data_IF_720486622694
#
_entry.id   IF_720486622694
#
_cell.length_a   1.000
_cell.length_b   1.000
_cell.length_c   1.000
_cell.angle_alpha   90.00
_cell.angle_beta   90.00
_cell.angle_gamma   90.00
#
_symmetry.space_group_name_H-M   'P 1'
#
loop_
_entity.id
_entity.type
_entity.pdbx_description
1 polymer ?
#
# COMPACT_ATOMS: atom_id res chain seq x y z
N UNK A 1 6.87 6.17 11.58
CA UNK A 1 6.53 6.45 10.43
C UNK A 1 6.22 5.31 9.73
N UNK A 2 5.19 4.68 8.35
CA UNK A 2 5.01 3.73 8.15
C UNK A 2 5.58 3.62 6.18
N UNK A 3 6.21 2.62 5.76
CA UNK A 3 6.55 2.63 4.71
C UNK A 3 5.21 1.75 3.88
N UNK A 4 5.08 2.73 2.49
CA UNK A 4 4.30 1.93 1.72
C UNK A 4 4.44 0.99 1.31
N UNK A 5 3.80 -0.31 1.73
CA UNK A 5 4.31 -2.18 2.01
C UNK A 5 5.23 -2.52 0.72
N UNK A 6 5.73 -3.36 0.85
CA UNK A 6 6.70 -3.99 -0.08
C UNK A 6 6.09 -5.77 0.11
N UNK A 7 6.22 -6.23 -1.00
CA UNK A 7 6.13 -7.88 -1.04
C UNK A 7 7.91 -8.27 -0.64
N UNK A 8 8.38 -7.50 -0.68
CA UNK A 8 9.93 -8.00 -0.27
C UNK A 8 10.24 -7.50 1.22
N UNK A 9 10.58 -9.30 1.45
CA UNK A 9 11.15 -9.39 3.25
C UNK A 9 12.29 -8.90 3.44
N UNK A 10 12.74 -8.75 4.64
CA UNK A 10 13.84 -8.35 4.86
C UNK A 10 14.72 -6.91 4.75
N UNK A 11 13.85 -5.81 4.62
CA UNK A 11 14.60 -4.71 4.20
C UNK A 11 15.22 -4.36 5.79
N UNK A 12 16.43 -3.77 5.51
CA UNK A 12 17.15 -3.16 6.29
C UNK A 12 17.43 -1.68 6.38
N UNK A 13 17.12 -1.01 5.23
CA UNK A 13 17.58 0.21 4.33
C UNK A 13 16.21 0.79 3.45
N UNK A 14 15.39 1.05 3.75
CA UNK A 14 14.95 1.53 2.23
C UNK A 14 14.98 2.73 1.56
N UNK A 15 15.44 2.77 0.04
CA UNK A 15 16.29 3.07 -0.78
C UNK A 15 14.91 4.16 -1.96
N UNK A 16 15.63 5.76 -1.68
CA UNK A 16 14.51 5.89 -2.69
C UNK A 16 14.71 5.46 -4.19
N UNK A 17 13.12 5.76 -4.56
CA UNK A 17 12.56 4.93 -6.25
C UNK A 17 12.02 5.61 -6.70
N UNK A 18 12.03 6.06 -7.54
CA UNK A 18 11.52 7.06 -9.22
C UNK A 18 10.52 6.25 -9.26
N UNK A 19 9.56 6.99 -8.80
CA UNK A 19 8.03 6.52 -8.72
C UNK A 19 7.06 7.56 -9.77
N UNK A 20 5.92 7.51 -10.24
CA UNK A 20 5.43 8.46 -10.96
C UNK A 20 5.10 9.94 -11.05
N UNK A 21 6.17 10.51 -10.24
CA UNK A 21 6.31 11.70 -10.09
C UNK A 21 8.26 12.04 -11.14
N UNK A 22 8.63 10.95 -11.59
CA UNK A 22 10.19 11.16 -11.93
C UNK A 22 11.24 11.93 -10.82
N UNK A 23 10.45 11.67 -9.72
CA UNK A 23 11.86 12.29 -9.02
C UNK A 23 11.82 10.68 -7.46
N UNK A 24 13.09 10.60 -6.87
CA UNK A 24 13.34 9.40 -6.32
C UNK A 24 12.80 9.36 -5.17
N UNK A 25 12.18 9.13 -4.69
CA UNK A 25 11.50 9.06 -3.21
C UNK A 25 10.87 7.86 -2.63
N UNK A 26 11.37 8.09 -1.01
CA UNK A 26 10.83 6.81 -0.05
C UNK A 26 9.10 7.55 0.17
N UNK A 27 8.28 6.49 -0.08
CA UNK A 27 6.30 7.25 0.38
C UNK A 27 6.44 6.50 1.62
N UNK A 28 6.07 7.24 2.61
CA UNK A 28 5.33 6.83 3.97
C UNK A 28 3.81 7.54 4.36
N UNK A 29 3.41 6.78 5.26
CA UNK A 29 2.49 7.06 5.47
C UNK A 29 2.38 7.77 7.46
N UNK A 30 2.13 8.26 8.52
CA UNK A 30 2.15 8.65 9.74
C UNK A 30 0.72 7.60 10.28
N UNK A 31 -0.18 7.29 9.25
CA UNK A 31 -1.09 6.13 9.95
C UNK A 31 -1.05 4.76 9.40
N UNK A 32 -0.83 3.93 10.33
CA UNK A 32 -0.67 2.47 9.63
C UNK A 32 -1.67 2.07 8.85
N UNK A 33 -3.04 2.10 9.06
CA UNK A 33 -3.86 1.93 7.92
C UNK A 33 -3.86 2.24 6.73
N UNK A 34 -3.28 3.33 6.68
CA UNK A 34 -3.49 3.93 5.13
C UNK A 34 -2.25 3.81 4.52
N UNK A 35 -1.48 2.56 4.85
CA UNK A 35 0.03 1.41 4.58
C UNK A 35 -0.64 0.17 3.82
N UNK A 36 -1.77 -0.03 3.91
CA UNK A 36 -2.73 -1.03 3.41
C UNK A 36 -2.80 -1.18 1.98
N UNK A 37 -3.72 -0.57 1.69
CA UNK A 37 -4.21 -0.29 -0.08
C UNK A 37 -2.74 -0.06 -0.79
N UNK A 38 -0.98 0.07 -0.13
CA UNK A 38 -0.26 -0.11 -1.11
C UNK A 38 0.28 -1.70 -1.00
N UNK A 39 -0.41 -2.66 -0.65
CA UNK A 39 0.28 -3.73 -1.10
C UNK A 39 -0.11 -4.48 -2.02
N UNK A 40 -1.00 -3.95 -2.48
CA UNK A 40 -1.34 -4.58 -3.66
C UNK A 40 -2.14 -3.32 -4.97
N UNK A 41 -1.79 -3.28 -6.37
CA UNK A 41 -2.15 -2.55 -7.29
C UNK A 41 -3.10 -3.59 -7.96
N UNK A 42 -4.24 -3.14 -8.54
CA UNK A 42 -5.78 -3.88 -8.91
C UNK A 42 -5.08 -4.47 -10.53
N UNK A 43 -5.03 -3.55 -11.21
CA UNK A 43 -4.40 -3.83 -12.89
C UNK A 43 -3.12 -4.62 -12.73
N UNK A 44 -1.92 -4.35 -11.90
CA UNK A 44 -0.99 -5.07 -11.75
C UNK A 44 -1.34 -6.38 -11.76
N UNK A 45 -2.01 -6.63 -10.45
CA UNK A 45 -2.50 -8.04 -9.92
C UNK A 45 -3.47 -8.84 -11.07
N UNK A 46 -4.10 -8.13 -11.86
CA UNK A 46 -5.29 -8.56 -12.92
C UNK A 46 -4.16 -9.14 -14.17
N UNK A 47 -3.45 -8.38 -14.55
CA UNK A 47 -2.69 -9.22 -15.45
C UNK A 47 -1.34 -9.89 -15.50
N UNK A 48 -1.07 -10.40 -14.16
CA UNK A 48 -0.08 -11.29 -13.83
C UNK A 48 -0.98 -12.42 -13.39
N UNK A 49 -1.73 -12.47 -12.87
CA UNK A 49 -2.79 -13.40 -12.51
C UNK A 49 -3.08 -14.22 -14.51
N UNK A 50 -3.85 -13.15 -14.90
CA UNK A 50 -4.06 -13.49 -16.05
C UNK A 50 -2.81 -14.16 -17.60
N UNK A 51 -2.09 -13.73 -17.34
CA UNK A 51 -0.81 -13.63 -17.88
C UNK A 51 -0.50 -12.81 -19.03
N UNK A 52 -1.26 -11.41 -18.95
CA UNK A 52 -1.18 -10.22 -20.14
C UNK A 52 -0.04 -9.92 -19.55
N UNK A 53 1.08 -9.76 -20.50
CA UNK A 53 2.40 -9.26 -20.88
C UNK A 53 2.29 -7.58 -20.79
N UNK A 54 1.90 -7.14 -20.09
CA UNK A 54 2.08 -5.02 -19.99
C UNK A 54 3.88 -5.00 -19.73
N UNK A 55 4.22 -4.27 -20.71
CA UNK A 55 5.81 -3.61 -20.64
C UNK A 55 5.46 -2.18 -20.33
N UNK A 56 4.37 -1.22 -19.45
CA UNK A 56 5.01 -0.40 -19.31
C UNK A 56 5.04 0.12 -17.77
N UNK A 57 5.12 1.10 -17.31
CA UNK A 57 4.96 1.71 -15.95
C UNK A 57 3.79 1.40 -15.27
N UNK A 58 3.65 0.47 -14.28
CA UNK A 58 2.45 0.61 -13.68
C UNK A 58 1.89 2.05 -12.93
N UNK A 59 0.61 2.39 -13.56
CA UNK A 59 0.56 3.64 -12.87
C UNK A 59 -0.99 3.18 -11.29
N UNK A 60 -0.88 3.48 -10.15
CA UNK A 60 -1.50 3.07 -9.05
C UNK A 60 -2.36 2.93 -8.76
N UNK A 61 -3.42 1.92 -8.98
CA UNK A 61 -5.12 1.97 -9.14
C UNK A 61 -5.28 0.96 -7.97
N UNK A 62 -6.34 1.54 -7.29
CA UNK A 62 -6.85 0.79 -6.30
C UNK A 62 -8.36 1.14 -5.49
N UNK A 63 -9.47 0.36 -4.87
CA UNK A 63 -10.60 0.98 -4.65
C UNK A 63 -10.37 1.90 -3.06
N UNK A 64 -9.72 2.59 -3.21
CA UNK A 64 -9.19 3.71 -1.41
C UNK A 64 -9.97 5.26 -2.79
N UNK A 65 -10.01 5.61 -1.50
CA UNK A 65 -10.15 7.78 -1.24
C UNK A 65 -9.88 7.56 -0.03
N UNK A 66 -9.85 8.95 0.30
CA UNK A 66 -9.61 9.49 1.85
C UNK A 66 -11.49 10.68 1.73
N UNK A 67 -11.84 10.98 2.64
CA UNK A 67 -13.37 11.75 2.83
C UNK A 67 -12.19 13.14 3.11
N UNK A 68 -13.30 14.25 3.25
CA UNK A 68 -13.06 15.77 4.07
C UNK A 68 -12.20 15.65 5.15
N UNK A 69 -12.30 14.60 6.10
CA UNK A 69 -11.47 14.68 7.29
C UNK A 69 -9.94 13.79 7.06
N UNK A 70 -9.86 13.73 5.83
CA UNK A 70 -8.30 12.74 5.88
C UNK A 70 -8.70 11.16 5.95
N UNK A 71 -9.80 10.90 7.10
CA UNK A 71 -9.80 9.51 7.23
C UNK A 71 -10.09 8.45 5.89
N UNK A 72 -9.10 7.34 5.72
CA UNK A 72 -9.01 6.43 4.00
C UNK A 72 -10.38 6.02 4.19
N UNK A 73 -11.04 5.88 3.01
CA UNK A 73 -12.11 4.84 2.47
C UNK A 73 -11.67 4.27 1.89
N UNK A 74 -12.37 2.66 2.13
CA UNK A 74 -12.46 1.47 0.78
C UNK A 74 -13.49 2.15 0.04
N UNK A 75 -13.82 1.87 -1.08
CA UNK A 75 -15.11 1.65 -1.75
C UNK A 75 -14.99 0.29 -2.94
N UNK A 76 -16.21 0.05 -3.27
CA UNK A 76 -16.25 -1.24 -4.11
C UNK A 76 -16.72 0.33 -5.22
N UNK A 77 -15.52 -0.48 -6.85
CA UNK A 77 -15.90 0.90 -8.16
C UNK A 77 -16.66 -0.35 -8.61
N UNK A 78 -16.19 -1.47 -8.37
CA UNK A 78 -17.25 -2.87 -9.41
C UNK A 78 -17.21 -4.39 -8.41
N UNK A 79 -18.18 -4.31 -8.37
CA UNK A 79 -18.59 -5.90 -7.21
C UNK A 79 -17.18 -6.43 -7.61
N UNK A 80 -16.72 -6.76 -5.96
CA UNK A 80 -15.49 -7.80 -5.30
C UNK A 80 -14.23 -6.96 -5.44
N UNK A 81 -13.60 -5.88 -6.08
CA UNK A 81 -12.79 -5.09 -6.60
C UNK A 81 -11.69 -5.02 -5.29
N UNK A 82 -12.43 -4.69 -3.96
CA UNK A 82 -11.27 -5.45 -3.01
C UNK A 82 -10.91 -6.64 -3.04
N UNK A 83 -11.59 -7.67 -2.94
CA UNK A 83 -11.62 -9.03 -2.70
C UNK A 83 -10.72 -9.40 -3.96
N UNK A 84 -11.07 -9.17 -5.33
CA UNK A 84 -9.65 -9.07 -6.53
C UNK A 84 -8.59 -9.17 -6.24
N UNK A 85 -8.09 -7.67 -6.24
CA UNK A 85 -7.13 -6.96 -5.57
C UNK A 85 -6.78 -7.28 -4.62
N UNK A 86 -6.59 -7.97 -3.65
CA UNK A 86 -6.43 -7.93 -2.03
C UNK A 86 -6.06 -9.44 -1.74
N UNK A 87 -6.86 -10.52 -2.11
CA UNK A 87 -7.18 -12.35 -1.75
C UNK A 87 -6.09 -12.24 -2.18
N UNK A 88 -5.13 -13.18 -0.92
CA UNK A 88 -3.98 -13.69 -1.26
C UNK A 88 -2.99 -13.04 -1.36
N UNK A 89 -2.82 -11.74 -1.52
CA UNK A 89 -1.88 -10.82 -2.04
C UNK A 89 -0.88 -10.71 -0.01
N UNK A 90 -0.02 -11.38 -0.05
CA UNK A 90 1.44 -11.15 1.40
C UNK A 90 2.25 -9.67 0.83
N UNK A 91 2.56 -9.31 2.25
CA UNK A 91 3.38 -8.52 2.15
C UNK A 91 3.95 -8.30 3.37
N UNK A 92 4.93 -6.73 3.19
CA UNK A 92 5.57 -6.19 4.69
C UNK A 92 5.34 -5.03 4.69
N UNK A 93 5.02 -4.35 5.77
CA UNK A 93 5.06 -2.89 6.53
C UNK A 93 5.66 -2.95 7.20
N UNK A 94 6.94 -1.99 6.92
CA UNK A 94 8.47 -1.42 7.24
C UNK A 94 7.94 -0.13 8.23
N UNK A 95 8.93 -0.16 9.34
CA UNK A 95 8.45 1.24 10.11
C UNK A 95 9.94 1.77 9.90
N UNK A 96 9.63 3.19 10.40
CA UNK A 96 10.85 4.03 10.92
C UNK A 96 10.65 5.23 11.73
N UNK A 97 11.78 4.70 12.58
CA UNK A 97 11.35 6.16 13.58
C UNK A 97 11.27 7.69 13.23
N UNK A 98 12.23 7.56 12.47
CA UNK A 98 11.95 8.78 12.15
C UNK A 98 12.75 8.79 10.63
N UNK A 99 12.48 10.05 9.69
CA UNK A 99 12.64 10.66 8.57
C UNK A 99 13.44 11.51 8.15
N UNK A 100 14.32 12.13 7.59
CA UNK A 100 14.75 13.33 6.99
C UNK A 100 13.97 13.48 5.91
N UNK A 101 12.54 14.82 5.99
CA UNK A 101 11.41 15.18 4.90
C UNK A 101 12.37 15.78 4.23
N UNK A 102 11.53 15.48 2.95
CA UNK A 102 12.27 15.91 0.83
C UNK A 102 11.53 16.82 0.98
N UNK A 103 10.65 17.92 1.16
CA UNK A 103 9.68 19.01 1.33
C UNK A 103 9.17 18.73 0.10
N UNK A 104 9.35 17.33 -0.88
CA UNK A 104 8.12 17.37 -1.53
C UNK A 104 6.41 17.15 -1.16
N UNK A 105 5.78 18.14 -1.50
CA UNK A 105 4.47 18.34 -1.37
C UNK A 105 4.21 17.34 -2.10
N UNK A 106 3.01 16.36 -1.14
CA UNK A 106 2.37 14.85 -1.74
C UNK A 106 0.84 15.58 -1.18
N UNK A 107 0.04 15.40 -2.61
CA UNK A 107 -1.06 15.55 -2.21
C UNK A 107 -2.25 14.49 -1.75
N UNK A 108 -1.51 13.76 -0.43
CA UNK A 108 -2.72 12.34 0.38
C UNK A 108 -2.11 13.31 1.84
N UNK A 109 -3.14 12.66 2.42
CA UNK A 109 -3.86 12.91 3.58
C UNK A 109 -2.45 11.70 4.61
N UNK A 110 -1.75 12.84 5.67
CA UNK A 110 -1.20 11.90 6.47
C UNK A 110 0.63 10.91 5.81
N UNK A 111 0.67 11.39 4.58
CA UNK A 111 1.82 11.41 3.45
C UNK A 111 3.08 11.67 4.10
N UNK A 112 4.19 11.11 4.38
CA UNK A 112 5.50 12.12 4.03
C UNK A 112 6.55 11.25 3.53
N UNK A 113 7.30 11.96 3.06
CA UNK A 113 8.57 11.73 2.30
C UNK A 113 9.64 12.00 2.43
N UNK A 114 11.02 10.75 2.12
CA UNK A 114 12.55 11.22 1.97
C UNK A 114 12.90 11.27 0.65
N UNK A 115 14.05 11.69 0.60
CA UNK A 115 14.78 11.34 -0.77
C UNK A 115 16.60 10.75 -0.10
N UNK A 116 16.48 10.63 0.82
CA UNK A 116 17.21 10.12 1.92
C UNK A 116 16.90 8.39 2.06
N UNK A 117 18.29 8.04 2.17
CA UNK A 117 17.91 6.38 2.56
C UNK A 117 17.76 6.42 3.82
N UNK A 118 16.47 5.17 4.49
CA UNK A 118 15.76 5.29 5.56
C UNK A 118 16.22 3.82 6.14
N UNK A 119 16.80 3.86 7.20
CA UNK A 119 16.39 2.65 8.32
C UNK A 119 15.10 2.33 8.46
N UNK A 120 14.98 1.29 8.79
CA UNK A 120 14.04 0.00 8.72
C UNK A 120 13.90 0.06 10.72
N UNK A 121 13.25 0.22 11.48
CA UNK A 121 13.17 0.14 12.86
C UNK A 121 12.65 -0.67 13.38
N UNK A 122 11.34 -1.33 12.14
CA UNK A 122 10.75 -2.52 13.00
C UNK A 122 9.75 -2.95 11.05
N UNK A 123 9.60 -3.98 11.38
CA UNK A 123 8.30 -4.45 10.15
C UNK A 123 7.40 -5.59 10.62
N UNK A 124 6.17 -5.48 10.23
CA UNK A 124 5.17 -6.44 9.88
C UNK A 124 4.77 -7.22 9.16
N UNK A 125 4.79 -8.61 9.21
CA UNK A 125 4.62 -9.25 8.16
C UNK A 125 3.29 -9.34 8.20
N UNK A 126 2.32 -9.00 6.71
CA UNK A 126 0.92 -8.91 6.92
C UNK A 126 1.21 -9.90 5.42
N UNK A 127 0.48 -10.79 5.88
CA UNK A 127 -0.67 -11.65 4.74
C UNK A 127 -1.71 -10.91 4.99
N UNK A 128 -2.41 -10.25 3.78
CA UNK A 128 -3.79 -9.34 3.77
C UNK A 128 -4.49 -10.15 4.39
N UNK A 129 -5.11 -11.47 4.06
CA UNK A 129 -6.05 -12.46 5.10
C UNK A 129 -5.96 -12.34 6.20
N UNK A 130 -5.03 -12.14 6.96
CA UNK A 130 -4.54 -12.24 8.34
C UNK A 130 -4.78 -10.89 9.07
N UNK A 131 -4.61 -9.64 8.59
CA UNK A 131 -4.99 -8.38 9.01
C UNK A 131 -6.09 -7.99 9.93
N UNK A 132 -5.97 -7.91 11.13
CA UNK A 132 -7.32 -7.82 11.94
C UNK A 132 -8.31 -6.53 11.20
N UNK A 133 -8.04 -5.73 11.03
CA UNK A 133 -8.68 -4.59 10.47
C UNK A 133 -9.31 -4.79 9.12
N UNK A 134 -8.07 -5.47 8.33
CA UNK A 134 -8.55 -6.03 6.54
C UNK A 134 -9.43 -6.91 6.97
N UNK A 135 -9.36 -7.90 7.85
CA UNK A 135 -10.42 -9.00 8.37
C UNK A 135 -11.48 -8.38 8.67
N UNK A 136 -11.25 -7.85 9.88
CA UNK A 136 -12.95 -6.60 9.95
C UNK A 136 -13.71 -6.46 9.07
N UNK A 137 -12.65 -5.66 7.75
CA UNK A 137 -13.55 -5.32 6.68
C UNK A 137 -14.03 -6.16 6.14
N UNK A 138 -13.41 -7.33 5.15
CA UNK A 138 -13.76 -8.61 5.13
C UNK A 138 -14.66 -9.15 5.56
N UNK A 139 -14.51 -9.75 6.79
CA UNK A 139 -15.41 -10.41 7.47
C UNK A 139 -17.08 -9.40 7.44
N UNK A 140 -16.58 -8.04 7.83
CA UNK A 140 -17.89 -7.59 8.39
C UNK A 140 -18.63 -6.94 7.11
N UNK A 141 -18.32 -7.12 5.39
CA UNK A 141 -18.46 -6.23 4.61
C UNK A 141 -18.57 -7.53 3.32
N UNK A 142 -17.86 -8.55 3.67
CA UNK A 142 -17.63 -9.66 2.60
C UNK A 142 -17.53 -11.22 3.18
N UNK A 143 -18.18 -11.18 4.09
CA UNK A 143 -18.48 -12.55 4.95
C UNK A 143 -18.40 -13.80 4.08
N UNK A 144 -19.08 -13.70 3.44
CA UNK A 144 -20.03 -14.51 2.33
C UNK A 144 -19.03 -15.61 1.37
N UNK A 145 -17.47 -14.32 0.84
CA UNK A 145 -16.82 -14.85 -0.24
C UNK A 145 -15.22 -15.53 0.90
N UNK A 146 -15.43 -15.56 1.93
CA UNK A 146 -14.51 -16.28 2.77
C UNK A 146 -14.27 -17.95 2.93
N UNK A 147 -14.94 -18.57 2.39
CA UNK A 147 -15.35 -19.74 2.45
C UNK A 147 -14.26 -20.82 1.44
#
# INVERSE_FOLDING_TARGET
MFFHASPIGGIQQLEPRVSNHNIPLIYFSKKRENTLVYLSNAIEKYCKDTGFDYQGTWQKWGSYGFDEDGIQRLEEYYPNALEETYKGVSGYIYQADSIIDSGFEVQIPDAATSSEPVAVSGVEYENASNHPEYRYFLDNKMSEYLQ
#
